data_IF_885162567786
#
_entry.id   IF_885162567786
#
_cell.length_a   1.000
_cell.length_b   1.000
_cell.length_c   1.000
_cell.angle_alpha   90.00
_cell.angle_beta   90.00
_cell.angle_gamma   90.00
#
_symmetry.space_group_name_H-M   'P 1'
#
loop_
_entity.id
_entity.type
_entity.pdbx_description
1 polymer ?
#
# COMPACT_ATOMS: atom_id res chain seq x y z
N UNK A 1 -14.20 20.91 -18.91
CA UNK A 1 -14.37 19.38 -18.94
C UNK A 1 -13.27 19.08 -17.80
N UNK A 2 -13.87 18.76 -15.97
CA UNK A 2 -13.48 17.92 -15.30
C UNK A 2 -12.96 17.01 -15.89
N UNK A 3 -11.55 16.13 -15.86
CA UNK A 3 -11.13 14.56 -15.94
C UNK A 3 -11.24 14.05 -14.20
N UNK A 4 -12.35 13.66 -13.93
CA UNK A 4 -12.53 13.04 -13.05
C UNK A 4 -11.59 11.92 -12.72
N UNK A 5 -10.87 12.26 -11.51
CA UNK A 5 -9.71 10.94 -11.41
C UNK A 5 -10.01 9.67 -10.45
N UNK A 6 -11.26 9.23 -11.21
CA UNK A 6 -12.20 7.78 -10.40
C UNK A 6 -11.05 6.86 -10.31
N UNK A 7 -10.37 6.33 -11.03
CA UNK A 7 -9.55 4.94 -10.94
C UNK A 7 -8.41 4.87 -10.16
N UNK A 8 -7.55 6.42 -9.92
CA UNK A 8 -6.35 6.12 -9.50
C UNK A 8 -7.10 6.21 -7.31
N UNK A 9 -7.87 6.71 -7.05
CA UNK A 9 -8.45 6.94 -5.57
C UNK A 9 -8.54 5.64 -5.37
N UNK A 10 -9.75 4.75 -6.22
CA UNK A 10 -9.58 3.59 -5.76
C UNK A 10 -8.61 2.56 -5.39
N UNK A 11 -7.05 2.46 -6.05
CA UNK A 11 -6.21 1.97 -5.92
C UNK A 11 -5.75 2.15 -4.68
N UNK A 12 -5.16 3.26 -4.26
CA UNK A 12 -4.58 3.63 -3.03
C UNK A 12 -5.71 3.33 -1.79
N UNK A 13 -6.97 3.74 -1.58
CA UNK A 13 -8.08 3.66 -0.38
C UNK A 13 -7.84 1.78 -0.67
N UNK A 14 -8.49 1.09 -1.83
CA UNK A 14 -7.96 -0.32 -1.69
C UNK A 14 -7.03 -1.06 -0.50
N UNK A 15 -5.65 -0.85 -1.37
CA UNK A 15 -4.39 -1.23 -0.94
C UNK A 15 -4.06 -0.87 0.40
N UNK A 16 -4.63 0.34 1.00
CA UNK A 16 -4.09 1.04 2.48
C UNK A 16 -5.18 -0.19 3.15
N UNK A 17 -6.32 -0.36 2.83
CA UNK A 17 -7.72 -0.94 3.60
C UNK A 17 -7.24 -2.30 3.85
N UNK A 18 -6.40 -2.83 2.67
CA UNK A 18 -6.22 -4.13 2.67
C UNK A 18 -4.92 -4.62 3.59
N UNK A 19 -3.67 -4.11 3.23
CA UNK A 19 -2.56 -4.12 4.44
C UNK A 19 -3.03 -3.71 5.56
N UNK A 20 -3.64 -2.97 5.89
CA UNK A 20 -4.20 -2.90 7.61
C UNK A 20 -5.50 -4.11 7.70
N UNK A 21 -6.18 -4.04 7.35
CA UNK A 21 -7.01 -5.15 7.57
C UNK A 21 -6.08 -6.80 7.89
N UNK A 22 -5.43 -7.01 6.94
CA UNK A 22 -4.24 -7.99 7.11
C UNK A 22 -3.43 -7.94 8.03
N UNK A 23 -3.41 -6.87 9.13
CA UNK A 23 -2.59 -6.69 10.32
C UNK A 23 -3.54 -6.58 11.49
N UNK A 24 -4.64 -6.44 11.40
CA UNK A 24 -5.93 -6.27 12.41
C UNK A 24 -5.76 -4.71 13.25
N UNK A 25 -4.95 -4.09 12.68
CA UNK A 25 -5.18 -2.48 12.86
C UNK A 25 -6.28 -1.66 12.48
N UNK A 26 -6.39 -1.04 13.37
CA UNK A 26 -7.79 -0.07 13.99
C UNK A 26 -7.01 1.14 12.66
N UNK A 27 -8.10 2.23 12.57
CA UNK A 27 -7.33 3.28 11.44
C UNK A 27 -6.35 4.29 12.43
N UNK A 28 -7.18 4.59 13.84
CA UNK A 28 -6.34 5.02 14.48
C UNK A 28 -5.01 4.93 14.89
N UNK A 29 -5.10 3.11 15.38
CA UNK A 29 -3.59 2.89 15.26
C UNK A 29 -2.87 2.87 14.52
N UNK A 30 -3.38 2.72 12.97
CA UNK A 30 -2.45 2.61 12.07
C UNK A 30 -1.58 4.20 11.65
N UNK A 31 -2.90 5.15 12.33
CA UNK A 31 -2.31 6.52 12.00
C UNK A 31 -1.17 6.92 12.73
N UNK A 32 -1.52 6.88 14.26
CA UNK A 32 -0.51 6.94 15.50
C UNK A 32 0.65 6.15 15.43
N UNK A 33 0.65 4.85 15.18
CA UNK A 33 1.74 4.29 14.25
C UNK A 33 2.62 5.04 13.55
N UNK A 34 1.98 5.10 12.52
CA UNK A 34 2.52 6.09 11.16
C UNK A 34 3.16 7.38 11.54
N UNK A 35 2.99 7.91 12.92
CA UNK A 35 3.57 9.13 13.11
C UNK A 35 2.10 10.45 12.74
N UNK A 36 1.35 10.29 12.89
CA UNK A 36 0.30 11.17 12.82
C UNK A 36 -0.15 11.11 14.40
N UNK A 37 -0.64 12.65 14.60
CA UNK A 37 -1.10 13.07 15.96
C UNK A 37 -2.17 12.45 15.94
N UNK A 38 -3.01 12.18 17.65
CA UNK A 38 -3.80 10.55 17.62
C UNK A 38 -5.06 11.62 17.60
N UNK A 39 -5.17 13.20 17.54
CA UNK A 39 -6.17 13.31 17.70
C UNK A 39 -7.24 13.48 16.08
N UNK A 40 -6.24 13.60 15.03
CA UNK A 40 -6.62 13.78 13.79
C UNK A 40 -6.22 11.76 12.72
N UNK A 41 -5.79 11.10 13.34
CA UNK A 41 -5.27 10.09 13.42
C UNK A 41 -6.15 9.10 12.37
N UNK A 42 -7.11 8.57 13.39
CA UNK A 42 -8.60 8.16 12.45
C UNK A 42 -9.22 8.73 11.49
N UNK A 43 -9.55 9.81 11.76
CA UNK A 43 -9.85 10.97 10.72
C UNK A 43 -8.98 10.61 9.52
N UNK A 44 -8.02 11.17 9.51
CA UNK A 44 -6.67 10.99 8.34
C UNK A 44 -6.81 9.57 7.59
N UNK A 45 -6.65 8.82 8.54
CA UNK A 45 -6.43 7.39 7.87
C UNK A 45 -8.13 7.03 6.91
N UNK A 46 -8.71 7.26 7.77
CA UNK A 46 -10.57 7.20 6.86
C UNK A 46 -10.46 7.71 5.67
N UNK A 47 -10.28 9.34 5.31
CA UNK A 47 -10.73 10.01 3.87
C UNK A 47 -9.15 9.44 3.45
N UNK A 48 -8.19 8.99 3.88
CA UNK A 48 -7.33 8.43 2.78
C UNK A 48 -7.97 6.90 2.22
N UNK A 49 -8.28 6.06 3.44
CA UNK A 49 -9.18 4.77 2.87
C UNK A 49 -11.04 4.90 2.30
N UNK A 50 -11.35 6.26 2.04
CA UNK A 50 -12.06 6.54 1.73
C UNK A 50 -11.82 7.29 0.00
N UNK A 51 -10.42 7.71 0.12
CA UNK A 51 -10.16 8.06 -1.53
C UNK A 51 -10.00 9.67 -1.41
N UNK A 52 -10.98 10.61 -0.34
CA UNK A 52 -10.85 11.95 -0.17
C UNK A 52 -9.80 12.54 -0.58
N UNK A 53 -8.62 12.00 -0.03
CA UNK A 53 -7.28 12.23 0.20
C UNK A 53 -6.95 11.34 -0.27
N UNK A 54 -5.20 11.59 -1.35
CA UNK A 54 -3.77 10.83 -1.01
C UNK A 54 -2.57 11.65 0.26
N UNK A 55 -2.39 10.78 0.28
CA UNK A 55 -1.25 11.05 1.46
C UNK A 55 0.13 11.18 0.32
N UNK A 56 0.73 12.56 0.77
CA UNK A 56 1.86 12.36 0.21
C UNK A 56 3.19 11.23 0.60
N UNK A 57 4.04 11.48 -0.65
CA UNK A 57 4.78 10.29 -0.47
C UNK A 57 5.55 9.82 0.62
N UNK A 58 5.95 11.01 1.31
CA UNK A 58 6.37 10.64 2.66
C UNK A 58 5.80 9.88 3.79
N UNK A 59 4.30 10.33 3.93
CA UNK A 59 3.22 9.48 4.99
C UNK A 59 3.42 8.30 4.22
N UNK A 60 3.04 8.02 2.03
CA UNK A 60 2.99 6.43 2.29
C UNK A 60 4.23 5.73 2.46
N UNK A 61 5.21 6.49 2.65
CA UNK A 61 6.59 5.54 2.99
C UNK A 61 6.14 4.56 4.63
N UNK A 62 6.14 5.80 5.20
CA UNK A 62 5.93 5.84 6.91
C UNK A 62 4.28 4.78 7.03
N UNK A 63 3.27 4.70 6.19
CA UNK A 63 2.53 3.71 6.40
C UNK A 63 2.75 2.51 5.61
N UNK A 64 3.49 2.55 5.20
CA UNK A 64 4.19 1.12 4.12
C UNK A 64 4.77 0.30 5.31
N UNK A 65 5.83 1.45 5.99
CA UNK A 65 6.55 0.48 6.96
C UNK A 65 5.90 0.21 8.30
N UNK A 66 5.16 0.65 8.89
CA UNK A 66 3.89 0.34 9.45
C UNK A 66 3.17 -1.03 9.38
N UNK A 67 2.80 -1.31 8.24
CA UNK A 67 2.23 -1.84 7.15
C UNK A 67 2.99 -3.50 6.88
N UNK A 68 4.27 -3.29 7.03
CA UNK A 68 5.07 -4.41 6.49
C UNK A 68 4.92 -4.25 5.04
N UNK A 69 4.34 -4.12 3.93
CA UNK A 69 4.64 -3.79 2.65
C UNK A 69 5.57 -2.76 1.93
N UNK A 70 5.85 -3.08 1.03
CA UNK A 70 6.45 -2.11 -0.17
C UNK A 70 5.84 -0.77 -0.58
N UNK A 71 5.84 0.21 -0.62
CA UNK A 71 5.32 1.20 -1.20
C UNK A 71 4.87 1.16 -2.28
N UNK A 72 5.43 0.57 -3.04
CA UNK A 72 4.99 -0.04 -4.41
C UNK A 72 3.78 -0.63 -4.33
N UNK A 73 3.08 -1.76 -2.93
CA UNK A 73 2.09 -1.99 -2.85
C UNK A 73 1.17 -1.34 -2.63
N UNK A 74 0.73 0.06 -2.37
CA UNK A 74 -0.04 0.93 -1.98
C UNK A 74 -0.62 1.75 -3.55
N UNK A 75 0.31 1.36 -3.89
CA UNK A 75 0.10 2.47 -5.47
C UNK A 75 -0.04 1.27 -6.62
N UNK A 76 -0.17 -0.17 -6.31
CA UNK A 76 -0.43 -1.23 -7.37
C UNK A 76 -1.82 -1.21 -7.92
N UNK A 77 -1.95 -1.54 -8.66
CA UNK A 77 -3.87 -1.01 -9.63
C UNK A 77 -4.30 -3.01 -9.70
N UNK A 78 -3.23 -3.73 -10.28
CA UNK A 78 -4.03 -4.86 -10.24
C UNK A 78 -2.94 -5.55 -9.35
N UNK A 79 -4.33 -6.68 -8.69
CA UNK A 79 -4.31 -7.56 -7.30
C UNK A 79 -3.06 -8.79 -7.87
N UNK A 80 -3.52 -9.41 -9.22
CA UNK A 80 -1.86 -10.37 -9.39
C UNK A 80 -0.43 -9.52 -9.32
N UNK A 81 -0.43 -8.38 -9.45
CA UNK A 81 0.88 -7.37 -9.37
C UNK A 81 1.09 -7.01 -8.24
N UNK A 82 -0.10 -6.68 -7.22
CA UNK A 82 0.18 -6.68 -5.99
C UNK A 82 0.74 -7.92 -5.04
N UNK A 83 0.01 -8.78 -5.64
CA UNK A 83 0.43 -10.33 -5.05
C UNK A 83 1.78 -10.47 -5.38
N UNK A 84 2.08 -10.09 -6.56
CA UNK A 84 3.72 -10.62 -6.56
C UNK A 84 4.39 -9.37 -6.09
N UNK A 85 4.69 -8.48 -6.08
CA UNK A 85 5.37 -7.73 -4.71
C UNK A 85 5.37 -7.97 -3.68
N UNK A 86 4.07 -8.67 -2.92
CA UNK A 86 4.23 -8.69 -1.60
C UNK A 86 5.37 -10.48 -1.41
N UNK A 87 4.75 -11.02 -2.26
CA UNK A 87 5.30 -12.59 -2.42
C UNK A 87 7.07 -12.38 -2.55
N UNK A 88 7.45 -11.42 -3.86
CA UNK A 88 8.59 -11.22 -3.82
C UNK A 88 9.34 -10.18 -2.67
N UNK A 89 8.79 -9.46 -2.03
CA UNK A 89 9.16 -8.68 -0.77
C UNK A 89 9.53 -9.41 0.38
N UNK A 90 8.27 -10.84 0.13
CA UNK A 90 8.85 -11.84 1.56
C UNK A 90 9.55 -12.63 1.54
N UNK A 91 9.87 -13.16 -0.27
CA UNK A 91 10.86 -14.26 -0.84
C UNK A 91 12.39 -13.96 -0.23
N UNK A 92 12.89 -15.33 0.31
CA UNK A 92 14.12 -14.95 0.29
C UNK A 92 14.97 -14.87 -0.95
N UNK A 93 16.24 -14.42 -0.62
CA UNK A 93 17.12 -13.20 -2.26
C UNK A 93 17.26 -14.83 -2.64
N UNK A 94 17.36 -15.95 -2.48
CA UNK A 94 17.56 -16.85 -3.83
C UNK A 94 16.83 -17.15 -4.48
N UNK A 95 15.28 -17.43 -3.80
CA UNK A 95 13.91 -17.64 -4.69
C UNK A 95 13.99 -16.07 -5.16
N UNK A 96 14.34 -14.54 -4.98
CA UNK A 96 13.93 -13.60 -5.38
C UNK A 96 15.05 -13.36 -6.99
N UNK A 97 16.24 -13.87 -6.88
CA UNK A 97 16.59 -14.10 -7.69
C UNK A 97 16.46 -15.46 -8.99
N UNK A 98 15.79 -15.88 -8.63
CA UNK A 98 15.68 -17.12 -9.41
C UNK A 98 13.87 -16.72 -10.38
N UNK A 99 13.23 -15.87 -9.41
CA UNK A 99 11.76 -15.61 -10.11
C UNK A 99 12.42 -14.62 -10.83
N UNK A 100 13.34 -13.51 -10.66
CA UNK A 100 14.07 -12.90 -11.59
C UNK A 100 14.36 -13.42 -13.10
N UNK A 101 15.48 -14.07 -12.38
CA UNK A 101 15.96 -15.16 -13.66
C UNK A 101 15.22 -15.89 -14.81
N UNK A 102 13.21 -16.02 -13.85
CA UNK A 102 12.76 -17.08 -15.00
C UNK A 102 11.89 -16.12 -16.17
N UNK A 103 11.85 -14.78 -14.88
CA UNK A 103 11.08 -13.78 -16.02
C UNK A 103 12.01 -13.20 -17.21
N UNK A 104 13.20 -12.88 -17.52
CA UNK A 104 13.76 -12.56 -17.99
C UNK A 104 14.37 -13.53 -18.75
N UNK A 105 14.14 -14.37 -19.01
CA UNK A 105 14.48 -15.72 -20.09
C UNK A 105 13.13 -15.05 -21.57
N UNK A 106 13.73 -14.84 -22.75
CA UNK A 106 12.88 -14.92 -23.86
C UNK A 106 12.28 -15.74 -24.36
N UNK A 107 11.36 -16.21 -24.38
CA UNK A 107 10.23 -17.56 -24.71
C UNK A 107 10.83 -17.94 -26.42
#
# INVERSE_FOLDING_TARGET
MATTNEGTSDVWSKRLKEARLALGLSQKQLGIKAGLDEFVASTRINRYEQGVHAPDFQIAMRLAEVLQVPVAFLYCDTDEMAQMILEFHRAPKSMRRQALAALQKPD
#
